data_IF_934336083834
#
_entry.id   IF_934336083834
#
_cell.length_a   1.000
_cell.length_b   1.000
_cell.length_c   1.000
_cell.angle_alpha   90.00
_cell.angle_beta   90.00
_cell.angle_gamma   90.00
#
_symmetry.space_group_name_H-M   'P 1'
#
loop_
_entity.id
_entity.type
_entity.pdbx_description
1 polymer ?
#
# COMPACT_ATOMS: atom_id res chain seq x y z
N UNK A 1 17.74 -5.29 31.13
CA UNK A 1 17.81 -5.91 30.03
C UNK A 1 18.04 -7.21 29.56
N UNK A 2 17.67 -8.03 29.37
CA UNK A 2 17.95 -9.69 28.74
C UNK A 2 18.28 -10.24 27.97
N UNK A 3 19.78 -9.87 27.46
CA UNK A 3 20.08 -10.21 25.80
C UNK A 3 19.74 -11.51 26.11
N UNK A 4 18.41 -12.26 25.09
CA UNK A 4 18.29 -13.96 24.64
C UNK A 4 20.05 -14.04 23.70
N UNK A 5 20.51 -15.38 23.91
CA UNK A 5 21.09 -15.64 22.90
C UNK A 5 20.58 -15.74 21.51
N UNK A 6 21.45 -15.38 20.58
CA UNK A 6 20.76 -15.70 18.91
C UNK A 6 20.56 -17.41 19.16
N UNK A 7 19.20 -17.40 18.35
CA UNK A 7 18.55 -18.76 17.66
C UNK A 7 19.49 -18.70 17.03
N UNK A 8 19.56 -20.10 16.51
CA UNK A 8 20.02 -20.94 15.54
C UNK A 8 19.13 -20.50 13.79
N UNK A 9 19.82 -20.12 13.19
CA UNK A 9 19.30 -19.59 11.54
C UNK A 9 18.38 -20.51 11.14
N UNK A 10 17.46 -20.81 11.17
CA UNK A 10 16.76 -21.77 10.47
C UNK A 10 17.01 -22.04 9.27
N UNK A 11 17.44 -23.74 8.83
CA UNK A 11 17.65 -23.95 7.33
C UNK A 11 16.87 -23.36 6.60
N UNK A 12 17.55 -22.57 5.59
CA UNK A 12 16.68 -21.89 4.62
C UNK A 12 16.83 -23.33 3.73
N UNK A 13 15.53 -23.74 3.40
CA UNK A 13 14.91 -24.68 2.26
C UNK A 13 15.04 -23.89 0.96
N UNK A 14 16.16 -24.36 0.83
CA UNK A 14 16.29 -24.00 -0.87
C UNK A 14 15.10 -24.67 -1.80
N UNK A 15 14.22 -24.70 -1.15
CA UNK A 15 13.01 -25.05 -2.65
C UNK A 15 12.63 -23.86 -3.75
N UNK A 16 13.28 -24.01 -4.33
CA UNK A 16 13.07 -23.24 -5.72
C UNK A 16 11.58 -23.25 -6.22
N UNK A 17 11.08 -21.98 -5.45
CA UNK A 17 9.39 -21.28 -5.89
C UNK A 17 9.42 -21.98 -7.07
N UNK A 18 8.01 -22.55 -8.06
CA UNK A 18 8.31 -21.72 -9.05
C UNK A 18 7.46 -20.38 -9.34
N UNK A 19 7.85 -19.58 -10.07
CA UNK A 19 6.95 -18.61 -10.62
C UNK A 19 6.12 -18.34 -11.54
N UNK A 20 5.07 -18.11 -11.31
CA UNK A 20 3.89 -18.15 -12.59
C UNK A 20 3.37 -17.16 -12.62
N UNK A 21 3.28 -15.92 -14.11
CA UNK A 21 2.55 -15.15 -13.84
C UNK A 21 1.11 -15.35 -13.85
N UNK A 22 0.27 -14.60 -12.98
CA UNK A 22 -1.01 -14.95 -12.52
C UNK A 22 -2.16 -14.11 -13.27
N UNK A 23 -1.81 -12.69 -13.70
CA UNK A 23 -2.17 -11.71 -13.97
C UNK A 23 -0.39 -10.39 -14.93
N UNK A 24 -0.72 -10.46 -16.25
CA UNK A 24 -1.73 -10.35 -17.02
C UNK A 24 -1.33 -11.78 -17.71
N UNK A 25 -2.71 -13.07 -17.69
CA UNK A 25 -2.20 -14.30 -18.10
C UNK A 25 -3.55 -14.36 -19.59
N UNK A 26 -2.67 -15.36 -20.51
CA UNK A 26 -3.34 -15.93 -21.89
C UNK A 26 -4.53 -16.43 -21.22
N UNK A 27 -5.95 -15.49 -21.88
CA UNK A 27 -7.11 -15.80 -21.03
C UNK A 27 -7.63 -15.72 -20.24
N UNK A 28 -7.04 -14.15 -19.02
CA UNK A 28 -6.90 -13.83 -17.85
C UNK A 28 -8.85 -12.70 -18.21
N UNK A 29 -9.66 -13.48 -17.46
CA UNK A 29 -11.09 -12.60 -17.89
C UNK A 29 -11.38 -11.15 -16.99
N UNK A 30 -11.92 -10.22 -17.76
CA UNK A 30 -12.41 -9.48 -17.03
C UNK A 30 -13.70 -9.54 -17.01
N UNK A 31 -14.24 -8.77 -16.42
CA UNK A 31 -15.99 -8.61 -15.76
C UNK A 31 -15.59 -7.18 -15.16
N UNK A 32 -15.64 -6.42 -15.90
CA UNK A 32 -16.20 -4.63 -15.45
C UNK A 32 -17.21 -4.58 -15.40
N UNK A 33 -17.17 -4.58 -13.71
CA UNK A 33 -18.49 -3.41 -12.79
C UNK A 33 -18.37 -2.23 -13.09
N UNK A 34 -19.35 -1.66 -13.85
CA UNK A 34 -19.37 -0.58 -14.61
C UNK A 34 -20.27 0.16 -13.01
N UNK A 35 -21.43 -0.39 -12.29
CA UNK A 35 -21.97 0.20 -11.39
C UNK A 35 -20.98 0.25 -10.21
N UNK A 36 -19.80 -0.08 -9.91
CA UNK A 36 -19.09 0.60 -9.16
C UNK A 36 -17.82 1.13 -9.74
N UNK A 37 -17.36 0.82 -10.36
CA UNK A 37 -16.35 1.22 -11.38
C UNK A 37 -16.67 2.20 -12.10
N UNK A 38 -17.46 3.15 -12.49
CA UNK A 38 -17.94 3.26 -13.72
C UNK A 38 -16.98 4.67 -14.78
N UNK A 39 -16.35 5.74 -13.67
CA UNK A 39 -15.44 6.43 -14.18
C UNK A 39 -14.11 6.00 -14.61
N UNK A 40 -13.68 4.00 -14.32
CA UNK A 40 -12.70 3.46 -14.96
C UNK A 40 -13.12 3.82 -16.46
N UNK A 41 -11.57 4.74 -17.18
CA UNK A 41 -11.54 4.07 -18.66
C UNK A 41 -11.67 2.53 -19.39
N UNK A 42 -11.55 1.79 -18.43
CA UNK A 42 -11.66 0.10 -19.07
C UNK A 42 -10.05 -0.58 -18.74
N UNK A 43 -10.06 -1.86 -19.38
CA UNK A 43 -9.09 -2.81 -18.50
C UNK A 43 -7.43 -1.74 -18.64
N UNK A 44 -6.75 -2.08 -17.68
CA UNK A 44 -5.20 -1.83 -17.61
C UNK A 44 -4.63 -2.35 -19.10
N UNK A 45 -3.63 -1.51 -19.93
CA UNK A 45 -2.86 -1.98 -20.89
C UNK A 45 -1.97 -3.82 -20.14
N UNK A 46 -1.55 -4.43 -20.20
CA UNK A 46 -1.07 -5.66 -19.91
C UNK A 46 0.21 -5.50 -19.99
N UNK A 47 0.83 -4.49 -21.10
CA UNK A 47 2.21 -4.03 -21.11
C UNK A 47 2.95 -3.02 -20.47
N UNK A 48 1.81 -2.34 -20.19
CA UNK A 48 2.05 -0.99 -19.05
C UNK A 48 1.78 -1.67 -17.74
N UNK A 49 1.52 -2.89 -17.28
CA UNK A 49 1.07 -2.67 -15.71
C UNK A 49 2.46 -2.93 -15.05
N UNK A 50 2.49 -2.07 -14.42
CA UNK A 50 3.46 -1.31 -13.36
C UNK A 50 2.84 -1.63 -11.64
N UNK A 51 2.80 -2.46 -11.30
CA UNK A 51 2.13 -2.76 -9.44
C UNK A 51 3.23 -2.40 -8.45
N UNK A 52 2.34 -1.62 -7.28
CA UNK A 52 3.14 -1.30 -6.32
C UNK A 52 2.82 -1.90 -5.18
N UNK A 53 1.54 -1.12 -4.70
CA UNK A 53 1.36 -1.69 -2.88
C UNK A 53 0.00 -2.01 -3.20
N UNK A 54 -0.23 -3.40 -2.68
CA UNK A 54 -1.05 -4.84 -2.55
C UNK A 54 -1.77 -4.55 -1.43
N UNK A 55 -3.30 -5.04 -1.49
CA UNK A 55 -3.67 -5.03 -0.18
C UNK A 55 -5.18 -6.28 -0.85
N UNK A 56 -5.13 -7.17 0.15
CA UNK A 56 -6.09 -8.67 -0.45
C UNK A 56 -7.27 -8.12 0.69
N UNK A 57 -8.00 -7.85 0.31
CA UNK A 57 -9.61 -7.91 1.43
C UNK A 57 -10.38 -9.39 1.33
N UNK A 58 -10.21 -10.10 2.27
CA UNK A 58 -11.09 -11.48 2.66
C UNK A 58 -12.49 -11.07 2.71
N UNK A 59 -13.20 -11.99 1.42
CA UNK A 59 -14.45 -11.80 1.08
C UNK A 59 -15.16 -13.40 1.48
N UNK A 60 -16.59 -13.77 0.81
CA UNK A 60 -17.00 -15.23 1.68
C UNK A 60 -16.40 -16.84 0.72
N UNK A 61 -16.01 -17.04 1.57
CA UNK A 61 -15.30 -18.70 0.76
C UNK A 61 -14.11 -18.63 -0.03
N UNK A 62 -13.63 -19.11 -1.05
CA UNK A 62 -12.89 -18.74 -1.96
C UNK A 62 -12.72 -17.34 -2.35
N UNK A 63 -13.43 -16.66 -2.18
CA UNK A 63 -13.40 -15.41 -3.38
C UNK A 63 -12.93 -14.00 -2.63
N UNK A 64 -12.09 -13.35 -2.80
CA UNK A 64 -11.69 -12.18 -2.29
C UNK A 64 -11.17 -11.13 -3.67
N UNK A 65 -11.49 -10.15 -2.56
CA UNK A 65 -11.09 -8.79 -3.79
C UNK A 65 -9.72 -8.07 -3.63
N UNK A 66 -8.72 -8.25 -4.07
CA UNK A 66 -7.13 -7.30 -4.45
C UNK A 66 -7.59 -6.16 -4.62
N UNK A 67 -6.96 -5.30 -4.27
CA UNK A 67 -6.73 -3.64 -4.56
C UNK A 67 -5.20 -3.55 -5.06
N UNK A 68 -4.60 -3.39 -6.03
CA UNK A 68 -3.55 -3.30 -6.56
C UNK A 68 -3.40 -1.79 -6.55
N UNK A 69 -1.96 -0.85 -6.23
CA UNK A 69 -1.48 0.35 -6.74
C UNK A 69 -0.99 -0.10 -8.33
N UNK A 70 -1.06 0.98 -9.16
CA UNK A 70 -0.93 0.95 -10.84
C UNK A 70 0.07 2.59 -11.08
N UNK A 71 1.11 1.99 -11.66
CA UNK A 71 1.96 3.45 -12.43
C UNK A 71 2.32 3.42 -13.55
N UNK A 72 1.24 2.90 -14.16
CA UNK A 72 1.62 2.78 -15.79
C UNK A 72 1.14 3.32 -16.76
N UNK A 73 -0.13 3.08 -17.34
CA UNK A 73 -0.40 3.93 -18.23
C UNK A 73 -1.01 5.03 -17.45
N UNK A 74 -1.98 4.30 -16.36
CA UNK A 74 -2.42 5.73 -15.41
C UNK A 74 -1.70 5.22 -14.06
N UNK A 75 -2.70 6.75 -13.13
CA UNK A 75 -2.12 6.54 -11.70
C UNK A 75 -3.22 5.72 -11.06
N UNK A 76 -3.64 4.81 -10.66
CA UNK A 76 -5.01 3.88 -10.22
C UNK A 76 -4.83 3.03 -9.28
N UNK A 77 -5.97 2.87 -8.58
CA UNK A 77 -6.09 1.33 -7.73
C UNK A 77 -6.69 0.39 -8.67
N UNK A 78 -6.14 -0.77 -9.02
CA UNK A 78 -6.81 -1.61 -9.88
C UNK A 78 -7.44 -2.58 -9.02
N UNK A 79 -8.56 -3.09 -9.74
CA UNK A 79 -9.14 -4.07 -8.76
C UNK A 79 -10.12 -5.33 -9.64
N UNK A 80 -9.49 -6.48 -8.76
CA UNK A 80 -9.44 -7.72 -8.91
C UNK A 80 -9.88 -8.72 -8.39
N UNK A 81 -11.17 -9.06 -8.67
CA UNK A 81 -11.64 -10.38 -8.01
C UNK A 81 -10.61 -11.83 -8.09
N UNK A 82 -10.01 -12.22 -6.78
CA UNK A 82 -9.25 -13.56 -6.54
C UNK A 82 -10.27 -14.98 -6.48
N UNK A 83 -10.41 -15.42 -6.84
CA UNK A 83 -11.02 -17.18 -6.53
C UNK A 83 -9.94 -18.01 -5.95
N UNK A 84 -9.52 -18.56 -4.86
CA UNK A 84 -8.55 -19.09 -4.44
C UNK A 84 -9.08 -20.81 -4.45
N UNK A 85 -10.08 -21.44 -5.42
CA UNK A 85 -10.65 -22.65 -5.16
C UNK A 85 -9.35 -23.42 -5.88
N UNK A 86 -8.80 -23.04 -7.24
CA UNK A 86 -7.48 -23.61 -7.72
C UNK A 86 -6.18 -23.50 -7.31
N UNK A 87 -5.44 -23.83 -7.34
CA UNK A 87 -3.90 -23.42 -7.48
C UNK A 87 -3.05 -23.52 -9.09
N UNK A 88 -2.59 -22.85 -9.53
CA UNK A 88 -2.70 -21.12 -9.12
C UNK A 88 -4.37 -20.94 -8.82
N UNK A 89 -4.80 -19.69 -8.15
CA UNK A 89 -5.84 -18.97 -8.46
C UNK A 89 -6.28 -18.52 -9.28
N UNK A 90 -7.51 -18.52 -9.49
CA UNK A 90 -7.78 -17.36 -10.57
C UNK A 90 -8.08 -15.88 -9.87
N UNK A 91 -7.52 -14.94 -11.17
CA UNK A 91 -7.54 -13.67 -11.08
C UNK A 91 -8.54 -13.17 -12.64
N UNK A 92 -9.77 -12.30 -12.06
CA UNK A 92 -10.44 -11.38 -12.87
C UNK A 92 -9.86 -10.37 -12.36
N UNK A 93 -10.27 -9.13 -13.87
CA UNK A 93 -10.02 -7.81 -13.19
C UNK A 93 -11.31 -7.05 -13.43
N UNK A 94 -11.73 -6.36 -12.54
CA UNK A 94 -13.32 -5.92 -12.27
C UNK A 94 -13.42 -4.21 -12.52
N UNK A 95 -12.52 -3.51 -12.16
CA UNK A 95 -12.35 -2.53 -12.37
C UNK A 95 -11.15 -1.65 -11.89
N UNK A 96 -11.06 -0.36 -11.67
CA UNK A 96 -10.10 0.71 -11.49
C UNK A 96 -10.79 1.84 -11.15
N UNK A 97 -9.80 2.55 -10.38
CA UNK A 97 -10.22 3.89 -9.54
C UNK A 97 -8.97 5.12 -10.35
N UNK A 98 -9.12 5.76 -11.01
CA UNK A 98 -8.01 6.42 -11.25
C UNK A 98 -8.21 7.53 -10.38
N UNK A 99 -6.55 7.96 -9.87
CA UNK A 99 -6.47 9.23 -8.76
C UNK A 99 -6.68 10.38 -9.61
N UNK A 100 -6.95 11.43 -8.99
CA UNK A 100 -6.96 12.78 -9.26
C UNK A 100 -5.67 13.43 -8.87
N UNK A 101 -4.88 14.19 -10.02
CA UNK A 101 -3.59 14.94 -10.56
C UNK A 101 -3.76 15.94 -9.23
N UNK A 102 -2.42 16.43 -8.48
CA UNK A 102 -1.04 14.92 -8.95
C UNK A 102 -1.04 14.01 -7.69
N UNK A 103 -1.76 13.48 -7.53
CA UNK A 103 -1.70 12.29 -6.27
C UNK A 103 -0.99 11.30 -7.45
N UNK A 104 0.15 11.03 -6.10
CA UNK A 104 1.47 9.86 -6.63
C UNK A 104 0.96 8.98 -5.71
N UNK A 105 0.34 7.64 -6.02
CA UNK A 105 0.09 7.09 -5.23
C UNK A 105 1.62 5.78 -4.57
N UNK A 106 1.40 5.27 -2.87
CA UNK A 106 2.17 4.22 -2.57
C UNK A 106 1.41 3.09 -2.50
N UNK A 107 0.60 3.32 -1.37
CA UNK A 107 -0.03 1.62 -0.95
C UNK A 107 -1.33 2.16 -0.48
N UNK A 108 -2.33 0.91 -0.64
CA UNK A 108 -3.71 1.01 -0.55
C UNK A 108 -3.97 0.05 1.08
N UNK A 109 -5.08 0.17 1.51
CA UNK A 109 -5.64 -0.67 2.33
C UNK A 109 -7.63 -0.44 2.01
N UNK A 110 -7.99 -1.61 2.05
CA UNK A 110 -9.22 -1.97 2.09
C UNK A 110 -10.07 -1.64 3.24
N UNK A 111 -10.88 -0.69 3.14
CA UNK A 111 -12.08 -0.13 3.97
C UNK A 111 -13.25 -1.22 4.45
N UNK A 112 -13.84 -1.60 5.84
CA UNK A 112 -14.81 -2.40 5.91
C UNK A 112 -16.04 -2.13 5.33
N UNK A 113 -16.25 -0.83 5.01
CA UNK A 113 -17.60 -0.19 4.47
C UNK A 113 -17.75 -0.22 3.05
N UNK A 114 -16.86 -0.83 2.28
CA UNK A 114 -16.46 -0.82 0.90
C UNK A 114 -15.96 0.11 0.50
N UNK A 115 -14.81 0.05 -0.45
CA UNK A 115 -13.68 1.37 -1.06
C UNK A 115 -12.63 0.50 -0.35
N UNK A 116 -11.78 2.09 -0.36
CA UNK A 116 -10.11 1.78 0.05
C UNK A 116 -9.84 2.95 0.69
N UNK A 117 -8.78 2.99 1.05
CA UNK A 117 -8.02 4.31 1.17
C UNK A 117 -6.59 4.23 1.22
N UNK A 118 -6.39 5.14 0.57
CA UNK A 118 -4.38 4.99 -0.15
C UNK A 118 -3.68 5.89 0.35
N UNK A 119 -2.43 6.03 0.33
CA UNK A 119 -1.25 6.97 0.69
C UNK A 119 -0.89 7.86 -0.75
N UNK A 120 -0.81 9.02 -0.47
CA UNK A 120 0.35 10.22 -1.38
C UNK A 120 1.46 10.12 -1.03
N UNK A 121 2.65 9.56 -1.51
CA UNK A 121 3.82 9.51 -1.21
C UNK A 121 4.06 10.82 -1.32
N UNK A 122 4.35 11.71 -2.18
CA UNK A 122 4.37 13.25 -2.85
C UNK A 122 3.24 13.09 -4.47
N UNK A 123 3.31 14.53 -4.11
CA UNK A 123 2.64 14.95 -5.80
C UNK A 123 3.54 14.65 -7.08
N UNK A 124 2.83 13.68 -7.71
CA UNK A 124 3.67 13.16 -8.71
C UNK A 124 4.07 14.48 -9.46
N UNK A 125 5.60 14.82 -9.86
CA UNK A 125 6.15 16.11 -10.52
C UNK A 125 6.37 15.31 -12.35
N UNK A 126 6.34 16.38 -13.16
CA UNK A 126 6.68 16.19 -14.54
C UNK A 126 7.94 15.85 -14.52
N UNK A 127 8.48 14.91 -15.62
CA UNK A 127 10.00 14.77 -15.54
C UNK A 127 10.63 16.09 -15.91
N UNK A 128 12.05 16.19 -15.07
CA UNK A 128 12.69 17.61 -15.80
C UNK A 128 13.20 17.53 -17.43
N UNK A 129 12.96 18.63 -18.21
CA UNK A 129 13.67 18.35 -19.12
C UNK A 129 14.99 17.68 -19.53
N UNK A 130 14.64 16.76 -19.82
CA UNK A 130 15.89 16.46 -20.33
C UNK A 130 16.77 15.23 -19.28
N UNK A 131 15.72 15.13 -17.85
CA UNK A 131 15.80 14.37 -16.95
C UNK A 131 14.95 13.03 -16.85
N UNK A 132 16.01 12.17 -16.07
CA UNK A 132 14.80 10.64 -15.50
C UNK A 132 14.18 11.89 -14.39
N UNK A 133 13.29 11.24 -14.22
CA UNK A 133 12.17 12.11 -13.07
C UNK A 133 12.32 11.23 -12.47
N UNK A 134 12.08 11.85 -10.59
CA UNK A 134 11.93 10.83 -9.59
C UNK A 134 13.10 10.72 -8.43
N UNK A 135 14.15 11.69 -8.39
CA UNK A 135 14.59 11.95 -7.32
C UNK A 135 13.79 12.46 -6.17
N UNK A 136 14.37 11.78 -4.88
CA UNK A 136 13.77 12.19 -3.35
C UNK A 136 13.67 13.74 -3.52
N UNK A 137 12.40 14.41 -3.18
CA UNK A 137 12.84 16.00 -2.94
C UNK A 137 13.90 15.92 -1.36
N UNK A 138 14.34 17.23 -1.38
CA UNK A 138 15.01 17.92 -0.30
C UNK A 138 14.31 18.22 0.75
N UNK A 139 12.71 18.56 0.55
CA UNK A 139 11.75 18.66 1.55
C UNK A 139 11.04 17.25 2.01
N UNK A 140 11.38 16.11 1.36
CA UNK A 140 11.08 14.65 2.01
C UNK A 140 11.87 14.26 2.71
N UNK A 141 13.36 14.10 2.32
CA UNK A 141 14.18 13.92 3.00
C UNK A 141 14.50 14.46 4.23
N UNK A 142 13.94 15.87 4.43
CA UNK A 142 14.05 16.95 6.01
C UNK A 142 12.67 16.51 6.69
N UNK A 143 11.91 15.76 5.98
CA UNK A 143 10.76 15.07 7.09
C UNK A 143 9.64 16.08 6.60
N UNK A 144 9.73 17.13 5.73
CA UNK A 144 8.27 17.91 5.53
C UNK A 144 7.19 17.45 5.38
N UNK A 145 6.20 17.71 5.55
CA UNK A 145 4.60 16.65 4.59
C UNK A 145 4.82 17.13 3.25
N UNK A 146 4.83 16.23 2.08
CA UNK A 146 4.45 16.56 0.99
C UNK A 146 3.39 15.86 0.40
N UNK A 147 2.57 15.05 1.79
CA UNK A 147 1.39 13.83 0.91
C UNK A 147 1.00 13.66 2.26
N UNK A 148 -0.47 13.04 1.67
CA UNK A 148 -1.64 13.04 2.56
C UNK A 148 -2.46 11.90 2.35
N UNK A 149 -3.71 11.38 3.02
CA UNK A 149 -4.34 10.20 2.28
C UNK A 149 -5.30 10.55 1.89
N UNK A 150 -6.11 9.25 1.05
CA UNK A 150 -7.24 9.65 0.10
C UNK A 150 -8.33 8.55 0.25
N UNK A 151 -9.46 8.75 0.56
CA UNK A 151 -10.53 7.79 0.38
C UNK A 151 -10.97 7.50 -0.66
N UNK A 152 -11.84 6.53 -1.26
CA UNK A 152 -12.80 6.10 -2.32
C UNK A 152 -13.60 5.50 -2.06
N UNK A 153 -14.83 5.78 -2.62
CA UNK A 153 -15.96 4.98 -2.79
C UNK A 153 -16.62 5.03 -3.70
N UNK A 154 -17.27 3.80 -4.44
CA UNK A 154 -17.94 3.45 -5.70
C UNK A 154 -19.27 5.35 -5.88
N UNK A 155 -19.76 5.33 -4.39
CA UNK A 155 -21.06 6.43 -4.91
C UNK A 155 -20.13 7.52 -4.36
N UNK A 156 -19.31 8.37 -3.81
CA UNK A 156 -19.09 9.06 -3.44
C UNK A 156 -17.79 9.95 -4.29
N UNK A 157 -16.64 9.01 -4.49
CA UNK A 157 -15.81 9.16 -5.32
C UNK A 157 -14.66 9.79 -4.35
N UNK A 158 -13.05 10.24 -4.66
CA UNK A 158 -12.57 10.95 -3.76
C UNK A 158 -12.87 11.81 -3.16
N UNK A 159 -12.22 11.24 -2.10
CA UNK A 159 -11.80 12.52 -0.38
C UNK A 159 -10.55 12.61 0.38
N UNK A 160 -9.98 13.51 0.52
CA UNK A 160 -8.95 13.95 1.45
C UNK A 160 -9.47 13.18 2.83
N UNK A 161 -8.29 12.41 3.94
CA UNK A 161 -9.53 12.04 5.06
C UNK A 161 -8.42 13.59 5.51
N UNK A 162 -9.55 13.96 6.86
CA UNK A 162 -8.78 15.09 7.30
C UNK A 162 -7.52 15.01 8.04
N UNK A 163 -6.67 16.00 8.26
CA UNK A 163 -5.72 15.72 9.33
C UNK A 163 -4.73 14.53 9.16
N UNK A 164 -4.69 14.17 7.69
CA UNK A 164 -3.34 13.28 7.46
C UNK A 164 -2.52 13.58 6.63
N UNK A 165 -2.31 14.73 6.75
CA UNK A 165 -0.57 15.49 6.20
C UNK A 165 0.53 15.04 6.69
N UNK A 166 0.98 14.32 5.90
CA UNK A 166 2.41 13.28 6.32
C UNK A 166 4.03 13.41 5.25
N UNK A 167 4.99 13.43 5.88
CA UNK A 167 5.94 13.37 5.10
C UNK A 167 6.25 12.00 4.59
N UNK A 168 5.88 11.72 3.40
CA UNK A 168 5.97 10.74 2.85
C UNK A 168 5.54 9.65 2.97
N UNK A 169 3.85 9.45 2.73
CA UNK A 169 3.23 8.29 3.45
C UNK A 169 3.11 7.13 2.44
N UNK A 170 3.77 6.50 3.01
CA UNK A 170 4.30 5.23 2.33
C UNK A 170 3.17 3.87 2.64
N UNK A 171 3.50 3.07 3.46
CA UNK A 171 2.85 1.88 3.80
C UNK A 171 1.66 2.36 5.06
N UNK A 172 0.31 1.55 4.76
CA UNK A 172 -1.12 2.20 5.08
C UNK A 172 -1.67 0.52 5.59
N UNK A 173 -2.03 1.11 7.09
CA UNK A 173 -3.26 -0.12 7.21
C UNK A 173 -4.45 0.12 8.01
N UNK A 174 -5.37 -0.54 8.32
CA UNK A 174 -6.36 -0.38 8.89
C UNK A 174 -6.74 -1.09 10.66
N UNK A 175 -7.38 -0.69 11.57
CA UNK A 175 -7.72 -1.03 12.00
C UNK A 175 -8.70 -2.17 11.82
N UNK A 176 -8.94 -3.38 12.63
CA UNK A 176 -10.60 -4.47 11.92
C UNK A 176 -11.25 -3.84 12.02
N UNK A 177 -11.65 -2.54 13.13
CA UNK A 177 -13.03 -1.86 13.12
C UNK A 177 -13.03 -0.96 11.88
N UNK A 178 -12.00 -0.58 11.52
CA UNK A 178 -11.90 0.58 10.49
C UNK A 178 -11.80 1.79 11.07
N UNK A 179 -11.84 2.03 12.44
CA UNK A 179 -11.77 3.23 13.24
C UNK A 179 -10.36 3.84 13.72
N UNK A 180 -9.17 2.71 13.00
CA UNK A 180 -7.82 3.42 12.81
C UNK A 180 -7.12 3.53 11.71
N UNK A 181 -6.61 4.49 10.98
CA UNK A 181 -5.70 4.28 10.43
C UNK A 181 -4.00 4.38 10.35
N UNK A 182 -3.34 3.36 10.20
CA UNK A 182 -1.86 3.54 10.33
C UNK A 182 -0.77 3.85 9.24
N UNK A 183 -0.44 4.36 9.42
CA UNK A 183 0.82 4.98 8.14
C UNK A 183 2.20 5.22 8.82
N UNK A 184 2.85 4.74 7.80
CA UNK A 184 4.27 4.71 7.50
C UNK A 184 4.92 5.95 7.38
N UNK A 185 5.41 7.10 8.24
CA UNK A 185 6.14 7.99 7.46
C UNK A 185 6.87 8.48 7.20
N UNK A 186 7.65 7.71 5.92
CA UNK A 186 9.10 7.45 5.57
C UNK A 186 10.13 9.08 5.40
N UNK A 187 9.76 10.02 5.17
CA UNK A 187 10.37 10.92 5.13
C UNK A 187 10.79 11.97 7.06
N UNK A 188 9.75 11.68 7.61
CA UNK A 188 9.76 11.28 9.08
C UNK A 188 10.92 10.50 10.36
N UNK A 189 10.42 9.22 9.75
CA UNK A 189 10.89 7.80 10.47
C UNK A 189 10.13 7.30 11.17
N UNK A 190 8.78 7.93 11.39
CA UNK A 190 7.82 7.67 12.42
C UNK A 190 6.85 6.90 11.49
N UNK A 191 5.88 6.27 12.55
CA UNK A 191 4.53 6.10 12.18
C UNK A 191 3.09 6.69 13.14
N UNK A 192 2.34 6.91 12.17
CA UNK A 192 1.36 8.12 11.91
C UNK A 192 0.16 6.91 12.56
N UNK A 193 -0.90 7.45 13.42
CA UNK A 193 -1.59 6.87 13.84
C UNK A 193 -3.18 8.04 13.92
N UNK A 194 -3.92 7.77 13.06
CA UNK A 194 -5.26 8.30 12.77
C UNK A 194 -6.79 7.73 13.11
N UNK A 195 -7.24 8.89 13.74
CA UNK A 195 -8.64 8.00 13.56
C UNK A 195 -9.74 8.68 12.16
N UNK A 196 -10.64 7.66 11.78
CA UNK A 196 -11.34 7.60 10.89
C UNK A 196 -12.37 7.64 11.33
N UNK A 197 -13.07 8.89 10.54
CA UNK A 197 -14.33 9.47 10.71
C UNK A 197 -14.89 10.09 12.20
N UNK A 198 -13.82 10.86 12.69
CA UNK A 198 -13.99 11.59 13.93
C UNK A 198 -13.48 12.69 14.19
N UNK A 199 -14.34 13.90 14.77
CA UNK A 199 -13.80 15.23 14.61
C UNK A 199 -13.79 15.23 15.70
N UNK A 200 -13.25 15.98 16.44
CA UNK A 200 -11.72 16.66 15.81
C UNK A 200 -11.08 15.06 15.45
N UNK A 201 -10.38 15.15 14.69
CA UNK A 201 -9.18 13.95 14.09
C UNK A 201 -8.46 13.85 15.27
N UNK A 202 -8.24 12.58 15.74
CA UNK A 202 -7.44 12.00 17.19
C UNK A 202 -6.14 11.58 16.45
N UNK A 203 -4.65 12.30 16.17
CA UNK A 203 -3.67 11.85 15.75
C UNK A 203 -2.55 11.97 16.52
N UNK A 204 -1.52 10.84 16.41
CA UNK A 204 -0.13 10.47 17.25
C UNK A 204 0.13 9.90 16.50
N UNK A 205 2.00 10.53 16.45
CA UNK A 205 3.06 10.31 15.93
C UNK A 205 4.11 9.69 16.53
N UNK A 206 4.52 8.51 15.94
CA UNK A 206 5.49 7.60 17.22
C UNK A 206 7.03 7.41 16.48
N UNK A 207 8.06 8.25 16.52
CA UNK A 207 9.19 8.02 16.32
C UNK A 207 9.64 6.85 16.26
N UNK A 208 10.50 5.90 15.13
CA UNK A 208 11.13 4.45 15.23
C UNK A 208 12.33 4.85 14.74
N UNK A 209 12.85 5.98 14.28
CA UNK A 209 14.34 5.98 14.36
C UNK A 209 15.12 5.38 12.74
N UNK A 210 14.11 4.97 11.65
CA UNK A 210 13.90 4.57 11.06
C UNK A 210 13.14 4.82 9.69
N UNK A 211 13.57 5.08 8.51
CA UNK A 211 13.22 5.42 7.15
C UNK A 211 11.64 4.24 7.07
N UNK A 212 9.96 4.13 7.62
CA UNK A 212 9.30 3.20 7.15
C UNK A 212 8.91 3.33 6.14
N UNK A 213 8.39 1.76 5.66
CA UNK A 213 7.82 1.65 4.56
C UNK A 213 6.95 0.95 4.82
N UNK A 214 6.69 -0.35 4.63
CA UNK A 214 5.52 -1.63 4.46
C UNK A 214 5.05 -1.45 5.71
N UNK A 215 3.67 -1.45 6.23
CA UNK A 215 2.77 -2.03 7.48
C UNK A 215 2.05 -3.57 7.22
N UNK A 216 2.01 -4.36 7.84
CA UNK A 216 0.88 -5.63 7.75
C UNK A 216 1.01 -5.75 9.14
N UNK A 217 -0.50 -6.47 9.52
CA UNK A 217 -0.58 -7.18 10.89
C UNK A 217 0.00 -8.50 10.78
N UNK A 218 0.51 -8.62 11.93
CA UNK A 218 0.93 -10.42 11.80
C UNK A 218 -0.11 -10.85 12.16
N UNK A 219 0.31 -12.56 11.94
CA UNK A 219 -1.39 -13.40 11.82
C UNK A 219 -1.64 -13.60 13.49
N UNK A 220 -0.90 -12.62 14.52
CA UNK A 220 -1.94 -12.70 15.56
C UNK A 220 -2.90 -12.00 15.59
N UNK A 221 -3.22 -11.03 14.59
CA UNK A 221 -3.81 -9.95 14.36
C UNK A 221 -3.99 -8.84 15.64
N UNK A 222 -2.79 -8.70 16.07
CA UNK A 222 -2.49 -7.68 17.49
C UNK A 222 -1.40 -6.89 17.04
N UNK A 223 -0.18 -7.50 16.52
CA UNK A 223 0.99 -7.00 16.76
C UNK A 223 0.94 -6.14 14.93
N UNK A 224 1.30 -5.16 14.91
CA UNK A 224 1.97 -4.41 13.40
C UNK A 224 3.10 -4.44 13.31
N UNK A 225 3.39 -5.18 12.01
CA UNK A 225 4.65 -5.32 11.98
C UNK A 225 5.21 -3.71 10.78
N UNK A 226 6.43 -3.17 11.16
CA UNK A 226 6.50 -2.50 10.27
C UNK A 226 7.67 -2.45 9.40
N UNK A 227 8.00 -2.71 8.29
CA UNK A 227 9.28 -2.73 7.79
C UNK A 227 9.90 -1.51 7.77
N UNK A 228 11.25 -1.50 6.80
CA UNK A 228 11.82 0.37 6.44
C UNK A 228 13.15 -0.12 6.16
N UNK A 229 13.74 0.75 5.68
CA UNK A 229 15.37 1.34 5.41
C UNK A 229 15.87 1.59 6.91
N UNK A 230 17.03 1.46 6.95
CA UNK A 230 17.79 1.86 8.36
C UNK A 230 18.95 3.22 7.30
N UNK A 231 19.89 3.75 8.16
CA UNK A 231 20.77 4.05 7.48
C UNK A 231 22.15 3.38 6.75
N UNK A 232 22.26 3.99 5.95
CA UNK A 232 23.12 3.55 4.73
C UNK A 232 24.02 2.82 4.98
N UNK A 233 24.72 2.57 6.39
CA UNK A 233 25.37 1.95 7.00
C UNK A 233 24.77 0.58 7.31
N UNK A 234 23.50 0.72 8.12
CA UNK A 234 22.69 -0.30 8.53
C UNK A 234 22.13 -1.40 7.48
N UNK A 235 22.18 -0.53 5.96
CA UNK A 235 21.50 -0.64 4.65
C UNK A 235 22.47 -2.35 3.93
N UNK A 236 23.65 -1.90 4.93
CA UNK A 236 25.33 -3.20 3.85
C UNK A 236 24.89 -4.03 4.64
N UNK A 237 23.84 -4.09 6.21
CA UNK A 237 24.13 -5.37 7.34
C UNK A 237 22.51 -6.03 7.49
N UNK A 238 21.62 -6.62 6.13
CA UNK A 238 21.00 -7.66 6.09
C UNK A 238 19.86 -7.50 7.29
N UNK A 239 18.39 -7.05 6.83
CA UNK A 239 17.20 -7.38 7.16
C UNK A 239 17.12 -7.76 8.73
N UNK A 240 17.52 -6.24 9.66
CA UNK A 240 16.60 -5.97 10.71
C UNK A 240 15.61 -5.78 10.41
N UNK A 241 14.65 -7.17 11.09
CA UNK A 241 13.30 -6.75 11.51
C UNK A 241 12.94 -6.15 12.48
N UNK A 242 12.45 -4.98 12.79
CA UNK A 242 12.16 -4.62 14.23
C UNK A 242 10.49 -4.57 14.47
N UNK A 243 10.58 -5.32 15.39
CA UNK A 243 9.20 -5.48 16.27
C UNK A 243 8.57 -4.77 17.17
N UNK A 244 8.06 -3.87 16.67
CA UNK A 244 7.34 -2.81 18.17
C UNK A 244 6.11 -3.32 18.57
N UNK A 245 5.80 -3.80 20.17
CA UNK A 245 4.92 -4.19 20.50
C UNK A 245 4.00 -3.25 21.32
#
# INVERSE_FOLDING_TARGET
MIIAPPRPKPAVSTRTAAVSRIFPAAGAADRFDRKEHGACPGPLNPKQAVTHGLNLKPGKGSVHTLFAVHHGDRESIEVFEIDAKSTPPTVTWIGCAVVPDPVGINSVAALPDDGFVLTNFAPRQPPPPGGRGGGLSSKLMAGEQNGELWEWHAKSGWAKVPGSEAAGANGIELSRDGKWIYVAQWGKQSFLRLSRGKTPVERQEIPLGFRTDNIRWAPDGKTLIVAGQGTVAAQVSAGQHESVR
#
